data_IF_603857331516
#
_entry.id   IF_603857331516
#
_cell.length_a   1.000
_cell.length_b   1.000
_cell.length_c   1.000
_cell.angle_alpha   90.00
_cell.angle_beta   90.00
_cell.angle_gamma   90.00
#
_symmetry.space_group_name_H-M   'P 1'
#
loop_
_entity.id
_entity.type
_entity.pdbx_description
1 polymer ?
#
# COMPACT_ATOMS: atom_id res chain seq x y z
N UNK A 1 7.15 8.73 18.46
CA UNK A 1 8.23 8.71 17.47
C UNK A 1 8.09 7.29 16.63
N UNK A 2 7.97 6.01 18.01
CA UNK A 2 8.39 4.98 17.53
C UNK A 2 7.37 4.15 17.27
N UNK A 3 6.41 4.78 17.78
CA UNK A 3 4.99 3.63 16.67
C UNK A 3 4.72 4.58 15.25
N UNK A 4 5.14 5.63 15.27
CA UNK A 4 4.75 6.25 13.77
C UNK A 4 5.87 5.51 12.84
N UNK A 5 7.24 5.68 12.78
CA UNK A 5 8.15 5.02 12.09
C UNK A 5 7.78 3.22 11.76
N UNK A 6 7.39 2.94 13.16
CA UNK A 6 7.03 1.18 12.43
C UNK A 6 5.93 1.19 11.76
N UNK A 7 4.78 2.11 11.64
CA UNK A 7 3.48 2.14 10.79
C UNK A 7 3.82 2.35 9.42
N UNK A 8 5.07 3.11 8.93
CA UNK A 8 5.37 3.51 7.48
C UNK A 8 6.23 2.21 7.24
N UNK A 9 7.02 1.41 7.72
CA UNK A 9 7.73 0.25 7.43
C UNK A 9 6.66 -1.12 7.34
N UNK A 10 5.81 -1.08 8.09
CA UNK A 10 4.90 -1.91 7.78
C UNK A 10 4.04 -1.91 6.91
N UNK A 11 3.20 -0.68 6.29
CA UNK A 11 2.77 -0.38 5.75
C UNK A 11 3.44 -0.78 3.65
N UNK A 12 4.48 -0.13 3.94
CA UNK A 12 5.20 -0.23 2.84
C UNK A 12 6.04 -1.62 2.54
N UNK A 13 5.96 -2.57 3.56
CA UNK A 13 6.38 -4.03 3.75
C UNK A 13 5.01 -4.34 2.96
N UNK A 14 4.02 -4.22 3.07
CA UNK A 14 2.86 -5.14 2.93
C UNK A 14 2.58 -4.83 1.38
N UNK A 15 2.59 -3.58 1.14
CA UNK A 15 2.39 -3.33 -0.37
C UNK A 15 3.47 -3.83 -1.13
N UNK A 16 4.74 -4.14 -1.26
CA UNK A 16 5.69 -4.85 -1.42
C UNK A 16 4.89 -6.11 -1.71
N UNK A 17 4.76 -6.76 -0.93
CA UNK A 17 4.46 -8.41 -0.70
C UNK A 17 3.10 -8.26 -1.39
N UNK A 18 1.97 -7.48 -1.51
CA UNK A 18 1.06 -7.80 -2.32
C UNK A 18 1.32 -7.62 -3.74
N UNK A 19 2.63 -6.41 -3.87
CA UNK A 19 2.27 -6.26 -5.31
C UNK A 19 3.41 -7.62 -5.63
N UNK A 20 4.52 -8.29 -5.33
CA UNK A 20 5.02 -9.35 -5.18
C UNK A 20 4.16 -10.61 -5.71
N UNK A 21 3.00 -10.80 -4.47
CA UNK A 21 1.86 -12.12 -4.81
C UNK A 21 1.20 -11.30 -5.90
N UNK A 22 0.79 -10.65 -6.39
CA UNK A 22 0.34 -10.24 -7.75
C UNK A 22 0.69 -11.03 -8.97
N UNK A 23 2.54 -10.92 -9.02
CA UNK A 23 3.10 -11.29 -9.64
C UNK A 23 3.36 -13.13 -9.85
N UNK A 24 2.64 -14.04 -8.62
CA UNK A 24 3.09 -14.83 -8.84
C UNK A 24 2.32 -15.79 -9.41
N UNK A 25 2.56 -16.91 -9.36
CA UNK A 25 1.93 -18.50 -10.89
C UNK A 25 0.67 -17.94 -9.96
N UNK A 26 0.52 -18.53 -8.71
CA UNK A 26 -0.84 -18.74 -7.40
C UNK A 26 -2.03 -17.69 -8.61
N UNK A 27 -1.54 -16.46 -8.64
CA UNK A 27 -3.17 -14.92 -9.03
C UNK A 27 -2.72 -15.34 -10.16
N UNK A 28 -1.88 -15.21 -11.02
CA UNK A 28 -2.07 -14.76 -12.55
C UNK A 28 -2.82 -16.75 -12.93
N UNK A 29 -2.08 -17.35 -12.22
CA UNK A 29 -3.16 -18.67 -12.91
C UNK A 29 -4.57 -18.97 -12.33
N UNK A 30 -5.23 -17.66 -11.36
CA UNK A 30 -6.23 -17.77 -10.80
C UNK A 30 -6.90 -17.22 -11.60
N UNK A 31 -6.21 -16.19 -12.15
CA UNK A 31 -7.01 -15.09 -13.25
C UNK A 31 -7.03 -15.70 -14.27
N UNK A 32 -6.55 -16.46 -15.05
CA UNK A 32 -6.67 -17.43 -16.02
C UNK A 32 -7.31 -18.57 -16.02
N UNK A 33 -7.44 -18.70 -14.60
CA UNK A 33 -8.76 -20.33 -14.87
C UNK A 33 -10.07 -19.79 -14.41
N UNK A 34 -10.07 -18.39 -13.64
CA UNK A 34 -11.01 -17.81 -14.18
C UNK A 34 -11.60 -17.05 -15.35
N UNK A 35 -10.90 -16.78 -16.13
CA UNK A 35 -11.29 -15.62 -17.28
C UNK A 35 -11.08 -14.39 -16.66
N UNK A 36 -10.81 -14.01 -15.77
CA UNK A 36 -10.53 -12.75 -15.33
C UNK A 36 -10.14 -11.63 -16.33
N UNK A 37 -10.33 -10.19 -16.41
CA UNK A 37 -9.76 -9.37 -17.23
C UNK A 37 -8.08 -9.34 -16.86
N UNK A 38 -7.25 -9.70 -16.90
CA UNK A 38 -5.85 -8.91 -16.82
C UNK A 38 -5.36 -7.60 -16.90
N UNK A 39 -6.37 -6.85 -17.50
CA UNK A 39 -5.83 -5.15 -17.37
C UNK A 39 -6.55 -4.71 -15.52
N UNK A 40 -7.36 -5.36 -14.85
CA UNK A 40 -7.67 -5.48 -13.42
C UNK A 40 -6.65 -5.82 -12.76
N UNK A 41 -5.78 -6.85 -13.11
CA UNK A 41 -4.87 -7.10 -12.46
C UNK A 41 -3.59 -6.06 -12.21
N UNK A 42 -3.39 -5.45 -13.40
CA UNK A 42 -2.96 -4.12 -13.92
C UNK A 42 -2.96 -2.97 -13.20
N UNK A 43 -4.48 -2.56 -13.19
CA UNK A 43 -5.05 -1.57 -12.31
C UNK A 43 -5.06 -1.62 -10.83
N UNK A 44 -4.98 -2.74 -10.10
CA UNK A 44 -4.81 -3.01 -8.95
C UNK A 44 -3.11 -2.60 -8.49
N UNK A 45 -2.42 -3.23 -9.34
CA UNK A 45 -0.79 -2.83 -9.17
C UNK A 45 -0.86 -1.40 -9.43
N UNK A 46 -1.21 -0.66 -10.29
CA UNK A 46 -1.27 0.65 -10.24
C UNK A 46 -1.85 1.32 -8.71
N UNK A 47 -2.89 0.65 -8.39
CA UNK A 47 -3.33 1.67 -7.35
C UNK A 47 -2.56 1.23 -5.82
N UNK A 48 -1.75 -0.36 -5.71
CA UNK A 48 -0.69 -0.16 -5.33
C UNK A 48 0.40 0.88 -5.14
N UNK A 49 1.20 0.57 -6.01
CA UNK A 49 2.08 1.19 -6.30
C UNK A 49 1.95 2.77 -6.03
N UNK A 50 0.75 3.74 -6.23
CA UNK A 50 0.22 4.77 -6.32
C UNK A 50 0.07 5.12 -4.60
N UNK A 51 -0.43 4.09 -4.21
CA UNK A 51 -0.52 4.70 -2.42
C UNK A 51 0.36 4.40 -1.35
N UNK A 52 1.55 3.84 -2.19
CA UNK A 52 2.94 3.23 -1.15
C UNK A 52 3.53 4.67 -1.57
N UNK A 53 3.50 5.38 -2.69
CA UNK A 53 4.11 6.55 -3.64
C UNK A 53 3.52 7.72 -2.57
N UNK A 54 2.12 8.10 -2.26
CA UNK A 54 1.60 8.89 -1.38
C UNK A 54 1.97 8.46 0.29
N UNK A 55 2.11 7.34 0.44
CA UNK A 55 2.86 7.67 1.89
C UNK A 55 4.10 7.58 2.31
N UNK A 56 5.11 7.51 1.45
CA UNK A 56 6.28 7.71 1.09
C UNK A 56 6.42 9.01 1.16
N UNK A 57 5.61 9.92 0.53
CA UNK A 57 5.41 11.79 0.69
C UNK A 57 5.27 12.25 1.38
N UNK A 58 4.11 11.03 2.23
CA UNK A 58 3.20 11.38 3.56
C UNK A 58 4.39 11.45 4.68
N UNK A 59 5.41 10.49 4.68
CA UNK A 59 6.10 10.00 5.49
C UNK A 59 7.08 11.32 5.73
N UNK A 60 7.47 11.45 4.43
CA UNK A 60 8.67 13.11 3.93
C UNK A 60 8.38 14.15 4.73
N UNK A 61 6.66 14.51 4.57
CA UNK A 61 6.20 15.91 5.10
C UNK A 61 5.09 15.81 6.39
N UNK A 62 5.54 14.64 7.29
CA UNK A 62 4.89 14.37 8.61
C UNK A 62 5.17 15.51 9.60
N UNK A 63 6.62 15.73 9.56
CA UNK A 63 7.12 16.60 10.49
C UNK A 63 7.20 17.87 10.34
N UNK A 64 6.82 18.62 9.17
CA UNK A 64 6.60 20.07 8.57
C UNK A 64 5.49 20.13 8.24
N UNK A 65 4.36 19.27 8.29
CA UNK A 65 2.91 19.50 7.98
C UNK A 65 1.93 19.11 9.00
N UNK A 66 1.42 20.00 9.72
CA UNK A 66 0.40 19.17 10.70
C UNK A 66 -0.76 18.47 10.35
N UNK A 67 -1.69 18.77 9.22
CA UNK A 67 -2.39 18.02 7.86
C UNK A 67 -2.12 16.74 7.36
N UNK A 68 -1.07 17.15 6.79
CA UNK A 68 -0.06 15.21 6.60
C UNK A 68 -0.04 14.26 8.01
N UNK A 69 0.46 14.83 9.39
CA UNK A 69 0.34 14.18 10.00
C UNK A 69 -0.96 13.78 10.76
N UNK A 70 -1.42 14.39 10.61
CA UNK A 70 -3.24 14.14 11.25
C UNK A 70 -3.99 13.23 10.29
N UNK A 71 -3.56 12.96 8.92
CA UNK A 71 -3.65 12.30 7.84
C UNK A 71 -3.39 10.83 8.30
N UNK A 72 -1.95 10.91 8.19
CA UNK A 72 -1.36 9.51 8.34
C UNK A 72 -1.82 9.36 10.03
N UNK A 73 -2.20 10.22 10.78
CA UNK A 73 -2.50 9.41 12.27
C UNK A 73 -3.72 8.75 11.73
N UNK A 74 -4.63 9.21 11.32
CA UNK A 74 -6.19 8.65 11.48
C UNK A 74 -5.98 7.62 9.82
N UNK A 75 -5.00 7.11 9.43
CA UNK A 75 -4.85 6.35 8.60
C UNK A 75 -4.62 5.14 9.20
N UNK A 76 -3.46 5.51 10.05
CA UNK A 76 -2.91 4.10 10.83
C UNK A 76 -4.28 4.04 11.52
N UNK A 77 -5.14 4.83 12.43
CA UNK A 77 -6.03 4.29 13.01
C UNK A 77 -7.00 3.43 12.49
N UNK A 78 -6.94 3.49 11.56
CA UNK A 78 -7.92 2.22 10.36
C UNK A 78 -7.57 1.27 10.35
N UNK A 79 -6.12 1.26 10.18
CA UNK A 79 -5.15 -0.13 9.09
C UNK A 79 -5.52 -1.16 10.60
N UNK A 80 -4.72 -0.19 11.97
CA UNK A 80 -4.79 -1.49 12.69
C UNK A 80 -5.76 -1.47 14.02
N UNK A 81 -6.96 -1.73 13.38
CA UNK A 81 -7.88 -1.52 14.37
C UNK A 81 -8.75 -3.33 13.88
#
# INVERSE_FOLDING_TARGET
MALELVGGAFLSSLFQTLIDKMASSEVLDFFRKKNLNPVLLKNLEILLISAEAVLDDAEGKQLGNPYVRKWLLQLKEVIYK
#
